data_IF_175411637661
#
_entry.id   IF_175411637661
#
_cell.length_a   1.000
_cell.length_b   1.000
_cell.length_c   1.000
_cell.angle_alpha   90.00
_cell.angle_beta   90.00
_cell.angle_gamma   90.00
#
_symmetry.space_group_name_H-M   'P 1'
#
loop_
_entity.id
_entity.type
_entity.pdbx_description
1 polymer ?
#
# COMPACT_ATOMS: atom_id res chain seq x y z
N UNK A 1 -5.54 -20.18 6.48
CA UNK A 1 -6.76 -21.06 6.13
C UNK A 1 -7.03 -21.89 7.39
N UNK A 2 -6.64 -21.84 8.55
CA UNK A 2 -6.60 -22.67 9.66
C UNK A 2 -7.30 -21.90 10.58
N UNK A 3 -7.07 -20.59 10.80
CA UNK A 3 -7.61 -20.10 11.65
C UNK A 3 -8.90 -18.61 11.54
N UNK A 4 -9.70 -18.39 12.00
CA UNK A 4 -10.85 -17.72 11.68
C UNK A 4 -10.84 -16.08 11.72
N UNK A 5 -11.02 -16.09 10.44
CA UNK A 5 -10.77 -14.48 9.84
C UNK A 5 -10.97 -13.03 10.65
N UNK A 6 -12.32 -13.21 11.42
CA UNK A 6 -13.32 -12.61 12.09
C UNK A 6 -12.00 -11.82 13.41
N UNK A 7 -11.42 -13.32 13.87
CA UNK A 7 -10.90 -12.99 14.82
C UNK A 7 -9.25 -12.32 14.59
N UNK A 8 -8.70 -12.79 13.47
CA UNK A 8 -7.81 -12.16 13.04
C UNK A 8 -7.65 -10.56 12.78
N UNK A 9 -8.94 -10.67 12.40
CA UNK A 9 -9.14 -8.85 11.77
C UNK A 9 -9.36 -7.97 13.12
N UNK A 10 -10.50 -8.53 14.08
CA UNK A 10 -10.51 -7.93 15.63
C UNK A 10 -9.28 -7.82 16.05
N UNK A 11 -8.63 -9.13 16.30
CA UNK A 11 -7.48 -9.52 16.97
C UNK A 11 -6.18 -8.51 16.97
N UNK A 12 -6.01 -8.31 15.48
CA UNK A 12 -5.20 -7.59 14.60
C UNK A 12 -5.78 -6.03 15.15
N UNK A 13 -6.88 -5.53 15.19
CA UNK A 13 -6.63 -3.95 15.15
C UNK A 13 -7.06 -3.67 16.59
N UNK A 14 -7.40 -4.76 17.73
CA UNK A 14 -7.24 -4.34 18.77
C UNK A 14 -5.93 -4.35 19.35
N UNK A 15 -4.98 -5.16 18.90
CA UNK A 15 -3.77 -5.08 19.35
C UNK A 15 -2.53 -3.78 18.57
N UNK A 16 -2.70 -3.72 17.51
CA UNK A 16 -2.07 -2.24 16.87
C UNK A 16 -2.70 -1.06 17.83
N UNK A 17 -4.10 -0.57 18.02
CA UNK A 17 -4.82 0.72 18.60
C UNK A 17 -4.09 -0.13 19.84
N UNK A 18 -4.16 -0.80 21.16
CA UNK A 18 -3.51 -0.84 22.18
C UNK A 18 -2.12 -0.48 22.20
N UNK A 19 -1.25 -0.76 21.01
CA UNK A 19 -0.20 -0.24 21.05
C UNK A 19 0.32 1.23 20.29
N UNK A 20 -0.81 1.60 19.53
CA UNK A 20 -0.96 3.11 19.04
C UNK A 20 -0.88 4.05 20.62
N UNK A 21 -1.93 3.33 21.63
CA UNK A 21 -2.40 3.65 22.89
C UNK A 21 -1.00 3.99 23.80
N UNK A 22 -0.24 3.09 24.06
CA UNK A 22 0.75 2.83 24.70
C UNK A 22 2.11 3.62 23.67
N UNK A 23 2.18 4.18 22.58
CA UNK A 23 2.99 5.39 22.05
C UNK A 23 2.61 6.58 22.64
N UNK A 24 1.47 7.17 23.10
CA UNK A 24 1.07 8.11 23.98
C UNK A 24 1.99 7.93 25.40
N UNK A 25 2.82 7.21 26.07
CA UNK A 25 3.85 6.80 26.85
C UNK A 25 4.87 6.95 26.78
N UNK A 26 5.01 7.01 25.39
CA UNK A 26 6.62 6.99 25.51
C UNK A 26 7.56 8.31 25.45
N UNK A 27 8.79 7.59 26.07
CA UNK A 27 9.73 9.22 26.78
C UNK A 27 10.75 9.20 25.70
N UNK A 28 10.99 8.31 24.83
CA UNK A 28 12.22 8.29 24.21
C UNK A 28 12.12 7.50 22.88
N UNK A 29 13.30 7.40 21.89
CA UNK A 29 12.89 6.89 20.42
C UNK A 29 12.40 4.93 20.54
N UNK A 30 13.59 4.76 21.21
CA UNK A 30 13.50 3.42 22.16
C UNK A 30 12.58 2.10 22.08
N UNK A 31 11.72 3.12 22.71
CA UNK A 31 10.07 2.96 23.21
C UNK A 31 9.05 2.78 21.82
N UNK A 32 9.16 4.08 21.15
CA UNK A 32 8.69 4.53 19.90
C UNK A 32 8.70 3.04 18.97
N UNK A 33 10.54 3.36 18.86
CA UNK A 33 10.97 2.17 17.61
C UNK A 33 10.44 0.56 17.77
N UNK A 34 9.93 -0.04 19.10
CA UNK A 34 9.84 -1.42 19.46
C UNK A 34 8.15 -1.19 19.54
N UNK A 35 7.45 -0.16 19.84
CA UNK A 35 5.99 -0.64 19.67
C UNK A 35 5.44 -0.53 18.02
N UNK A 36 6.44 1.11 17.48
CA UNK A 36 6.47 1.09 16.14
C UNK A 36 6.16 -0.91 15.09
N UNK A 37 7.61 -1.29 15.44
CA UNK A 37 7.91 -2.82 15.35
C UNK A 37 6.81 -4.03 15.48
N UNK A 38 6.05 -3.82 16.88
CA UNK A 38 4.55 -4.75 17.14
C UNK A 38 3.29 -4.35 16.64
N UNK A 39 3.41 -2.92 16.63
CA UNK A 39 2.24 -2.81 15.06
C UNK A 39 2.21 -3.17 14.03
N UNK A 40 3.21 -3.22 13.44
CA UNK A 40 3.65 -3.57 11.88
C UNK A 40 3.47 -4.95 11.65
N UNK A 41 3.43 -6.12 13.15
CA UNK A 41 3.77 -7.18 13.07
C UNK A 41 1.98 -7.48 12.93
N UNK A 42 1.36 -6.76 13.79
CA UNK A 42 -0.22 -7.01 13.65
C UNK A 42 -1.02 -6.26 12.72
N UNK A 43 -0.51 -5.06 12.29
CA UNK A 43 -1.51 -4.78 10.72
C UNK A 43 -0.98 -5.47 9.63
N UNK A 44 0.34 -5.72 9.21
CA UNK A 44 0.34 -7.32 8.90
C UNK A 44 -0.58 -8.74 8.35
N UNK A 45 -1.85 -8.43 9.43
CA UNK A 45 -2.68 -9.68 9.71
C UNK A 45 -3.73 -9.31 9.18
N UNK A 46 -3.91 -7.95 9.56
CA UNK A 46 -5.24 -7.13 8.80
C UNK A 46 -5.98 -7.35 7.26
N UNK A 47 -4.72 -6.71 6.18
CA UNK A 47 -5.22 -6.67 4.96
C UNK A 47 -5.61 -7.60 3.95
N UNK A 48 -4.78 -9.37 4.73
CA UNK A 48 -5.09 -10.62 3.77
C UNK A 48 -6.74 -10.75 4.86
N UNK A 49 -6.83 -10.92 5.76
CA UNK A 49 -7.91 -11.09 6.64
C UNK A 49 -9.13 -10.63 6.39
N UNK A 50 -8.50 -9.47 5.90
CA UNK A 50 -10.10 -8.57 5.48
C UNK A 50 -10.45 -8.82 4.45
N UNK A 51 -9.69 -8.85 3.33
CA UNK A 51 -9.91 -9.31 2.20
C UNK A 51 -10.19 -10.55 1.92
N UNK A 52 -10.03 -11.93 2.61
CA UNK A 52 -10.41 -12.71 2.77
C UNK A 52 -11.78 -12.96 3.08
N UNK A 53 -11.91 -12.31 4.01
CA UNK A 53 -13.48 -12.47 4.61
C UNK A 53 -14.49 -11.86 3.89
N UNK A 54 -13.96 -10.66 3.12
CA UNK A 54 -15.13 -10.24 2.39
C UNK A 54 -15.29 -11.03 1.06
N UNK A 55 -14.38 -11.22 0.79
CA UNK A 55 -14.69 -12.63 -0.64
C UNK A 55 -15.43 -13.84 -0.25
N UNK A 56 -15.14 -14.45 0.81
CA UNK A 56 -16.52 -15.24 1.30
C UNK A 56 -18.06 -14.52 1.24
N UNK A 57 -18.25 -13.68 1.71
CA UNK A 57 -19.81 -12.67 1.72
C UNK A 57 -19.76 -12.37 0.61
N UNK A 58 -19.12 -12.17 -0.72
CA UNK A 58 -19.47 -11.33 -2.13
C UNK A 58 -19.18 -12.63 -3.04
N UNK A 59 -19.63 -12.97 -3.90
CA UNK A 59 -19.04 -13.80 -4.88
C UNK A 59 -19.53 -13.53 -6.11
N UNK A 60 -19.03 -13.21 -6.98
CA UNK A 60 -19.48 -13.01 -8.97
C UNK A 60 -19.07 -11.44 -9.01
N UNK A 61 -19.84 -11.34 -9.17
CA UNK A 61 -20.19 -8.88 -9.15
C UNK A 61 -19.95 -8.53 -8.56
N UNK A 62 -20.07 -8.78 -7.04
CA UNK A 62 -20.33 -8.02 -5.56
C UNK A 62 -19.10 -7.76 -5.04
N UNK A 63 -17.79 -8.88 -5.43
CA UNK A 63 -16.68 -9.21 -4.84
C UNK A 63 -16.42 -7.94 -5.33
N UNK A 64 -16.13 -7.55 -6.36
CA UNK A 64 -14.73 -6.61 -6.45
C UNK A 64 -15.35 -5.07 -5.85
N UNK A 65 -17.11 -4.95 -6.36
CA UNK A 65 -17.38 -3.52 -5.40
C UNK A 65 -17.14 -3.57 -3.99
N UNK A 66 -17.66 -5.06 -3.09
CA UNK A 66 -17.27 -4.95 -1.45
C UNK A 66 -15.89 -4.48 -1.49
N UNK A 67 -14.92 -4.88 -2.44
CA UNK A 67 -13.61 -4.99 -2.05
C UNK A 67 -13.08 -3.39 -2.44
N UNK A 68 -13.32 -2.83 -3.73
CA UNK A 68 -13.22 -1.36 -3.53
C UNK A 68 -13.88 -0.37 -2.61
N UNK A 69 -15.02 -0.52 -2.16
CA UNK A 69 -15.73 -0.04 -0.98
C UNK A 69 -14.31 -0.04 -0.02
N UNK A 70 -14.20 -1.34 0.37
CA UNK A 70 -12.91 -1.47 1.46
C UNK A 70 -11.96 -0.47 1.47
N UNK A 71 -11.31 -0.44 0.31
CA UNK A 71 -9.95 0.36 -0.25
C UNK A 71 -10.47 1.67 0.02
N UNK A 72 -11.52 2.11 -0.45
CA UNK A 72 -12.28 3.72 -0.04
C UNK A 72 -12.20 4.02 1.03
N UNK A 73 -12.21 2.69 1.96
CA UNK A 73 -11.70 3.39 3.34
C UNK A 73 -10.74 3.79 4.07
N UNK A 74 -9.76 2.78 3.42
CA UNK A 74 -8.22 3.07 3.68
C UNK A 74 -7.84 4.39 3.00
N UNK A 75 -8.08 4.80 2.12
CA UNK A 75 -7.72 6.56 1.11
C UNK A 75 -8.36 7.66 2.36
N UNK A 76 -9.84 7.17 2.79
CA UNK A 76 -10.32 8.19 3.61
C UNK A 76 -9.56 7.93 4.78
N UNK A 77 -9.49 7.01 5.13
CA UNK A 77 -8.65 6.90 6.73
C UNK A 77 -7.04 7.58 6.58
N UNK A 78 -6.32 7.66 5.38
CA UNK A 78 -5.25 7.89 5.12
C UNK A 78 -5.23 9.93 5.06
N UNK A 79 -6.89 10.49 4.32
CA UNK A 79 -6.73 11.26 4.60
C UNK A 79 -7.29 12.00 5.44
N UNK A 80 -7.91 11.51 6.54
CA UNK A 80 -8.42 11.87 8.03
C UNK A 80 -7.16 12.13 8.62
N UNK A 81 -6.07 10.45 8.47
CA UNK A 81 -5.08 10.62 9.84
C UNK A 81 -4.42 11.71 9.46
N UNK A 82 -4.03 12.21 8.37
CA UNK A 82 -3.06 14.16 8.42
C UNK A 82 -3.57 14.80 9.34
N UNK A 83 -4.68 14.95 9.89
CA UNK A 83 -5.46 15.43 11.09
C UNK A 83 -4.74 15.43 12.48
N UNK A 84 -3.90 14.13 12.54
CA UNK A 84 -3.26 14.11 14.47
C UNK A 84 -2.36 14.82 14.05
N UNK A 85 -1.74 15.48 13.35
CA UNK A 85 -0.16 16.74 13.20
C UNK A 85 -1.65 17.99 13.68
N UNK A 86 -2.52 18.07 13.64
CA UNK A 86 -3.42 19.49 14.17
C UNK A 86 -3.68 19.26 14.92
N UNK A 87 -4.33 17.72 15.55
CA UNK A 87 -4.96 17.56 17.16
C UNK A 87 -3.65 17.71 18.01
N UNK A 88 -2.42 17.10 17.61
CA UNK A 88 -1.32 17.16 18.40
C UNK A 88 -0.56 18.49 18.56
N UNK A 89 -1.03 19.74 17.40
CA UNK A 89 -0.72 21.05 17.72
C UNK A 89 -1.51 21.59 19.11
N UNK A 90 -2.71 21.10 19.35
CA UNK A 90 -3.83 21.62 20.00
C UNK A 90 -3.39 21.52 22.01
N UNK A 91 -3.81 19.54 21.78
CA UNK A 91 -3.41 19.20 23.11
C UNK A 91 -2.03 18.84 23.12
N UNK A 92 -1.55 17.65 22.58
CA UNK A 92 -0.11 17.18 22.49
C UNK A 92 0.12 15.63 21.67
N UNK A 93 1.56 15.42 21.06
CA UNK A 93 0.89 13.87 20.57
C UNK A 93 0.98 13.17 21.29
N UNK A 94 1.01 12.99 22.39
CA UNK A 94 1.04 11.78 23.50
C UNK A 94 -0.16 11.19 23.52
N UNK A 95 -0.94 12.97 23.81
CA UNK A 95 -2.94 12.92 23.78
C UNK A 95 -3.88 12.31 22.63
N UNK A 96 -2.67 12.43 21.34
CA UNK A 96 -3.11 11.86 20.68
C UNK A 96 -3.56 10.96 20.19
N UNK A 97 -2.31 9.83 20.31
CA UNK A 97 -1.81 8.62 20.49
C UNK A 97 -3.07 7.67 21.55
N UNK A 98 -3.22 8.51 22.37
CA UNK A 98 -4.46 7.63 23.57
C UNK A 98 -5.20 8.34 22.38
N UNK A 99 -5.82 9.33 22.59
CA UNK A 99 -7.36 9.08 21.65
C UNK A 99 -7.41 8.22 20.68
N UNK A 100 -6.75 8.29 19.54
CA UNK A 100 -6.71 7.56 17.69
C UNK A 100 -6.53 5.59 19.19
N UNK A 101 -5.72 5.72 20.14
CA UNK A 101 -5.90 3.93 20.24
C UNK A 101 -6.69 3.45 21.21
N UNK A 102 -7.88 4.51 22.03
CA UNK A 102 -8.90 4.45 22.29
C UNK A 102 -9.92 4.00 21.71
N UNK A 103 -9.81 4.78 20.45
CA UNK A 103 -11.26 4.84 19.64
C UNK A 103 -10.88 3.40 18.72
N UNK A 104 -9.66 3.39 18.46
CA UNK A 104 -9.39 2.30 17.54
C UNK A 104 -9.94 1.00 18.41
N UNK A 105 -9.37 0.55 19.86
CA UNK A 105 -9.88 -0.28 20.96
C UNK A 105 -11.40 -0.27 20.88
N UNK A 106 -12.07 0.66 21.23
CA UNK A 106 -13.98 0.10 21.34
C UNK A 106 -14.23 -0.09 19.55
N UNK A 107 -13.45 0.37 18.37
CA UNK A 107 -13.82 0.20 17.04
C UNK A 107 -13.93 -1.47 17.16
N UNK A 108 -12.45 -2.37 17.67
CA UNK A 108 -12.49 -3.45 17.45
C UNK A 108 -13.36 -4.46 18.30
N UNK A 109 -13.71 -3.70 19.52
CA UNK A 109 -14.82 -4.09 20.30
C UNK A 109 -16.31 -4.15 19.61
N UNK A 110 -16.90 -3.34 18.79
CA UNK A 110 -17.57 -3.21 17.95
C UNK A 110 -18.01 -4.20 16.90
N UNK A 111 -16.70 -4.38 16.48
CA UNK A 111 -16.45 -5.37 14.98
C UNK A 111 -16.93 -6.82 15.92
N UNK A 112 -16.57 -7.06 17.30
CA UNK A 112 -17.18 -8.57 17.83
C UNK A 112 -18.06 -8.97 17.58
N UNK A 113 -19.10 -7.82 17.58
CA UNK A 113 -20.71 -8.32 17.26
C UNK A 113 -20.99 -7.87 15.79
N UNK A 114 -20.41 -7.03 15.06
CA UNK A 114 -21.01 -7.18 13.79
C UNK A 114 -20.16 -7.66 12.86
N UNK A 115 -19.06 -8.09 12.63
CA UNK A 115 -18.29 -9.22 12.31
C UNK A 115 -18.98 -10.54 12.08
N UNK A 116 -18.78 -11.30 11.02
CA UNK A 116 -19.78 -12.43 11.06
C UNK A 116 -18.98 -13.36 10.04
N UNK A 117 -18.28 -14.55 10.42
CA UNK A 117 -17.78 -15.52 9.07
C UNK A 117 -18.85 -16.42 8.59
N UNK A 118 -18.83 -16.47 7.57
CA UNK A 118 -19.51 -17.10 6.66
C UNK A 118 -19.92 -18.78 7.05
N UNK A 119 -20.60 -19.03 7.45
CA UNK A 119 -20.89 -20.47 8.07
C UNK A 119 -20.34 -21.89 6.87
N UNK A 120 -21.02 -21.41 5.47
CA UNK A 120 -20.91 -22.08 4.47
C UNK A 120 -19.34 -22.45 4.29
N UNK A 121 -18.29 -21.69 4.49
CA UNK A 121 -16.95 -21.74 4.42
C UNK A 121 -16.33 -23.04 5.45
N UNK A 122 -17.07 -23.17 6.36
CA UNK A 122 -16.84 -23.40 8.02
C UNK A 122 -17.09 -25.30 7.44
N UNK A 123 -18.37 -25.29 6.91
CA UNK A 123 -18.43 -26.71 5.92
C UNK A 123 -17.68 -27.24 4.91
N UNK A 124 -17.46 -26.25 3.72
CA UNK A 124 -16.52 -26.72 2.32
C UNK A 124 -14.90 -26.98 3.46
N UNK A 125 -14.62 -26.15 4.35
CA UNK A 125 -13.28 -26.71 4.90
C UNK A 125 -13.19 -27.77 5.93
N UNK A 126 -13.95 -28.87 6.04
CA UNK A 126 -14.41 -29.77 6.77
C UNK A 126 -13.40 -31.14 6.16
N UNK A 127 -12.32 -31.55 6.04
CA UNK A 127 -11.69 -32.45 5.48
C UNK A 127 -12.76 -33.67 4.79
N UNK A 128 -13.20 -33.82 3.60
CA UNK A 128 -13.89 -34.45 2.97
C UNK A 128 -12.96 -36.04 2.78
N UNK A 129 -13.65 -36.68 3.38
CA UNK A 129 -12.09 -37.83 3.74
C UNK A 129 -12.01 -38.55 2.58
N UNK A 130 -12.73 -38.18 1.53
CA UNK A 130 -12.48 -38.68 0.10
C UNK A 130 -12.06 -38.15 -1.84
N UNK A 131 -11.53 -36.36 -0.92
CA UNK A 131 -10.82 -35.45 -1.89
C UNK A 131 -9.13 -36.27 -2.02
N UNK A 132 -8.80 -36.72 -2.72
CA UNK A 132 -7.35 -37.36 -3.05
C UNK A 132 -6.48 -36.08 -2.47
N UNK A 133 -5.43 -36.32 -1.90
CA UNK A 133 -4.33 -35.55 -1.42
C UNK A 133 -3.60 -35.04 -2.86
N UNK A 134 -4.28 -33.72 -3.32
CA UNK A 134 -3.57 -33.17 -4.13
C UNK A 134 -2.25 -32.53 -3.32
N UNK A 135 -1.41 -32.91 -3.36
CA UNK A 135 -0.26 -32.59 -2.94
C UNK A 135 0.27 -30.99 -3.07
N UNK A 136 0.20 -30.23 -1.95
CA UNK A 136 -0.01 -28.65 -2.02
C UNK A 136 1.66 -28.85 -2.94
N UNK A 137 1.90 -27.79 -3.41
CA UNK A 137 3.19 -27.60 -3.82
C UNK A 137 4.13 -26.92 -2.81
N UNK A 138 5.35 -27.93 -2.52
CA UNK A 138 6.12 -27.48 -1.66
C UNK A 138 6.42 -25.50 -1.66
N UNK A 139 6.33 -25.17 -0.93
CA UNK A 139 6.79 -23.88 -0.54
C UNK A 139 8.15 -23.76 -1.41
N UNK A 140 9.21 -24.44 -0.87
CA UNK A 140 9.99 -23.92 -1.73
C UNK A 140 10.59 -24.53 -2.99
N UNK A 141 9.41 -25.24 -3.72
CA UNK A 141 9.78 -25.64 -5.20
C UNK A 141 9.03 -24.10 -5.83
N UNK A 142 8.20 -23.73 -5.36
CA UNK A 142 7.19 -22.65 -5.77
C UNK A 142 8.36 -21.61 -5.40
N UNK A 143 8.89 -20.79 -4.49
CA UNK A 143 10.01 -20.81 -4.62
C UNK A 143 10.75 -20.21 -5.42
N UNK A 144 11.70 -21.29 -5.86
CA UNK A 144 12.64 -21.50 -6.47
C UNK A 144 12.59 -21.53 -8.49
N UNK A 145 11.15 -22.14 -8.84
CA UNK A 145 10.64 -21.58 -9.63
C UNK A 145 10.49 -20.17 -10.04
N UNK A 146 9.97 -19.23 -8.91
CA UNK A 146 9.44 -17.61 -9.29
C UNK A 146 11.10 -17.25 -9.40
N UNK A 147 11.75 -17.81 -8.83
CA UNK A 147 13.33 -16.88 -8.60
C UNK A 147 14.02 -17.28 -10.01
N UNK A 148 13.67 -18.39 -10.34
CA UNK A 148 14.13 -18.77 -11.75
C UNK A 148 13.78 -17.91 -12.90
N UNK A 149 12.84 -17.52 -12.91
CA UNK A 149 12.27 -16.72 -13.75
C UNK A 149 12.85 -15.39 -13.99
N UNK A 150 13.44 -14.94 -14.80
CA UNK A 150 14.27 -13.62 -15.14
C UNK A 150 13.43 -12.32 -14.85
N UNK A 151 11.73 -12.65 -15.54
CA UNK A 151 10.54 -11.94 -15.50
C UNK A 151 10.41 -11.41 -14.28
N UNK A 152 10.72 -12.38 -13.30
CA UNK A 152 9.83 -12.04 -11.83
C UNK A 152 10.71 -11.21 -11.38
N UNK A 153 12.05 -11.00 -11.48
CA UNK A 153 12.80 -10.36 -11.03
C UNK A 153 12.70 -8.15 -11.14
N UNK A 154 12.11 -8.44 -12.78
CA UNK A 154 11.74 -7.09 -13.85
C UNK A 154 10.37 -6.58 -12.76
N UNK A 155 9.65 -7.57 -12.29
CA UNK A 155 8.37 -7.59 -11.71
C UNK A 155 8.70 -7.07 -10.00
N UNK A 156 9.66 -7.47 -9.79
CA UNK A 156 10.17 -7.36 -8.22
C UNK A 156 10.43 -5.83 -8.24
N UNK A 157 11.40 -5.22 -9.20
CA UNK A 157 12.36 -4.35 -9.07
C UNK A 157 10.97 -3.48 -9.64
N UNK A 158 10.36 -3.26 -10.74
CA UNK A 158 9.01 -2.53 -10.76
C UNK A 158 8.19 -2.02 -10.06
N UNK A 159 7.56 -3.01 -9.35
CA UNK A 159 7.42 -2.54 -7.66
C UNK A 159 8.03 -2.02 -6.67
N UNK A 160 9.37 -2.22 -6.53
CA UNK A 160 10.26 -2.21 -5.06
C UNK A 160 10.40 -0.49 -5.58
N UNK A 161 10.63 -0.11 -7.21
CA UNK A 161 11.42 1.16 -7.13
C UNK A 161 10.32 2.10 -7.16
N UNK A 162 9.17 1.87 -7.77
CA UNK A 162 7.99 2.91 -7.40
C UNK A 162 7.03 3.18 -5.75
N UNK A 163 7.48 2.31 -4.99
CA UNK A 163 7.21 2.03 -3.54
C UNK A 163 8.17 2.95 -2.89
N UNK A 164 9.75 3.28 -3.75
CA UNK A 164 10.20 3.77 -2.64
C UNK A 164 9.49 5.34 -2.13
N UNK A 165 8.87 6.31 -3.61
CA UNK A 165 8.36 7.35 -3.32
C UNK A 165 7.14 7.30 -2.76
N UNK A 166 6.27 6.25 -2.93
CA UNK A 166 5.10 5.52 -2.62
C UNK A 166 4.83 5.63 -0.65
N UNK A 167 5.87 5.35 -0.22
CA UNK A 167 6.50 5.44 1.36
C UNK A 167 7.18 6.76 1.46
N UNK A 168 8.19 7.09 0.68
CA UNK A 168 8.35 8.81 0.98
C UNK A 168 7.38 9.80 1.20
N UNK A 169 6.37 9.53 0.25
CA UNK A 169 5.08 10.39 0.49
C UNK A 169 4.15 9.87 1.40
N UNK A 170 3.95 8.69 2.22
CA UNK A 170 3.17 8.54 3.10
C UNK A 170 4.06 8.67 4.22
N UNK A 171 5.37 9.25 4.45
CA UNK A 171 5.92 9.25 6.15
C UNK A 171 6.61 11.09 6.14
N UNK A 172 6.74 11.40 4.49
CA UNK A 172 7.78 12.86 4.46
C UNK A 172 6.92 13.80 4.14
N UNK A 173 5.99 13.47 3.43
CA UNK A 173 5.23 14.68 2.83
C UNK A 173 4.71 15.86 3.53
N UNK A 174 3.77 15.39 4.20
CA UNK A 174 3.97 16.71 5.57
C UNK A 174 4.98 17.35 5.95
N UNK A 175 5.98 16.86 5.94
CA UNK A 175 7.39 17.64 6.54
C UNK A 175 8.10 18.27 5.31
N UNK A 176 7.68 17.84 4.31
CA UNK A 176 8.01 18.58 2.70
C UNK A 176 6.96 19.65 2.18
N UNK A 177 5.85 19.33 2.61
CA UNK A 177 5.07 20.38 2.40
C UNK A 177 5.12 21.50 3.43
N UNK A 178 5.80 21.42 5.02
CA UNK A 178 5.98 22.27 5.76
C UNK A 178 7.30 23.25 5.60
N UNK A 179 8.38 22.39 4.98
CA UNK A 179 9.58 23.17 4.51
C UNK A 179 9.27 23.69 3.63
N UNK A 180 8.61 23.33 2.23
CA UNK A 180 8.28 24.10 0.88
C UNK A 180 7.01 25.18 1.05
N UNK A 181 7.14 25.08 2.34
CA UNK A 181 5.70 26.25 2.03
C UNK A 181 5.90 27.24 2.92
N UNK A 182 6.43 26.98 3.99
CA UNK A 182 6.74 27.94 5.60
C UNK A 182 5.49 27.81 6.09
N UNK A 183 4.89 26.68 6.18
CA UNK A 183 3.43 26.61 6.38
C UNK A 183 3.64 25.40 8.04
N UNK A 184 3.13 25.53 9.27
CA UNK A 184 2.78 24.79 10.54
C UNK A 184 2.45 23.49 10.12
N UNK A 185 3.19 22.15 10.65
CA UNK A 185 3.12 21.28 10.54
C UNK A 185 1.42 20.89 10.50
N UNK A 186 0.32 21.45 11.48
CA UNK A 186 -0.67 20.95 11.76
C UNK A 186 -1.57 21.54 10.35
N UNK A 187 -1.02 22.45 9.93
CA UNK A 187 -1.92 22.49 8.34
C UNK A 187 -1.15 21.69 7.20
N UNK A 188 0.25 21.37 7.06
CA UNK A 188 1.33 20.57 5.93
C UNK A 188 0.48 18.68 6.24
N UNK A 189 0.22 18.41 7.18
CA UNK A 189 -0.47 17.43 7.44
C UNK A 189 -1.34 16.67 6.76
N UNK A 190 -2.49 17.50 7.04
CA UNK A 190 -4.47 17.30 6.36
C UNK A 190 -3.95 18.07 4.97
N UNK A 191 -3.46 18.98 4.55
CA UNK A 191 -3.27 19.25 3.11
C UNK A 191 -2.47 18.11 2.40
N UNK A 192 -1.43 17.78 2.88
CA UNK A 192 -0.79 16.94 2.09
C UNK A 192 -1.35 15.58 1.75
N UNK A 193 -1.74 15.14 2.95
CA UNK A 193 -2.66 13.52 3.17
C UNK A 193 -3.87 13.52 2.37
N UNK A 194 -4.95 14.51 2.13
CA UNK A 194 -5.95 14.71 1.00
C UNK A 194 -5.60 14.81 -0.16
N UNK A 195 -4.48 15.80 -0.68
CA UNK A 195 -3.97 15.52 -1.67
C UNK A 195 -3.73 14.27 -2.36
N UNK A 196 -3.13 13.76 -1.40
CA UNK A 196 -2.06 12.32 -1.80
C UNK A 196 -3.54 10.88 -2.47
N UNK A 197 -4.47 11.44 -0.93
CA UNK A 197 -5.56 9.91 -0.55
C UNK A 197 -6.53 10.79 -1.83
N UNK A 198 -6.86 11.59 -2.22
CA UNK A 198 -8.08 11.77 -3.20
C UNK A 198 -7.15 11.80 -4.61
N UNK A 199 -6.33 12.28 -4.95
CA UNK A 199 -5.54 11.98 -6.10
C UNK A 199 -5.15 10.25 -6.93
N UNK A 200 -5.03 9.79 -5.72
CA UNK A 200 -4.40 8.41 -5.37
C UNK A 200 -5.44 7.41 -5.74
N UNK A 201 -7.14 8.06 -5.59
CA UNK A 201 -8.02 7.29 -5.41
C UNK A 201 -8.68 7.90 -7.11
N UNK A 202 -8.49 8.81 -7.33
CA UNK A 202 -8.76 9.10 -9.20
C UNK A 202 -7.89 8.45 -9.84
N UNK A 203 -6.75 8.10 -9.26
CA UNK A 203 -5.65 7.69 -10.09
C UNK A 203 -5.72 5.97 -10.33
N UNK A 204 -6.12 5.55 -9.03
CA UNK A 204 -6.96 3.93 -9.06
C UNK A 204 -8.26 4.06 -10.21
N UNK A 205 -8.86 4.42 -9.95
CA UNK A 205 -10.18 4.28 -10.95
C UNK A 205 -9.53 4.73 -12.54
N UNK A 206 -9.04 5.61 -12.62
CA UNK A 206 -8.54 6.08 -14.35
C UNK A 206 -7.74 4.78 -14.58
N UNK A 207 -6.68 4.26 -13.79
CA UNK A 207 -5.58 3.03 -13.95
C UNK A 207 -6.72 1.68 -14.50
N UNK A 208 -7.50 1.58 -13.22
CA UNK A 208 -8.22 0.74 -13.78
C UNK A 208 -9.04 0.21 -15.28
N UNK A 209 -9.95 1.70 -15.31
CA UNK A 209 -10.63 1.39 -16.36
C UNK A 209 -9.95 1.68 -17.58
N UNK A 210 -8.94 2.35 -18.24
CA UNK A 210 -7.34 2.24 -19.08
C UNK A 210 -7.16 0.61 -19.06
N UNK A 211 -6.92 0.18 -18.47
CA UNK A 211 -5.96 -0.68 -18.53
C UNK A 211 -7.43 -1.85 -18.94
N UNK A 212 -8.50 -2.05 -18.53
CA UNK A 212 -9.34 -3.15 -18.76
C UNK A 212 -9.87 -2.60 -20.19
N UNK A 213 -9.95 -1.83 -20.82
CA UNK A 213 -10.10 -1.22 -21.94
C UNK A 213 -9.14 -1.41 -23.21
N UNK A 214 -8.16 -0.87 -22.23
CA UNK A 214 -6.54 -1.37 -23.45
C UNK A 214 -6.29 -3.15 -23.36
N UNK A 215 -6.12 -3.92 -22.34
CA UNK A 215 -5.54 -5.22 -22.58
C UNK A 215 -7.23 -6.07 -23.47
N UNK A 216 -8.11 -5.81 -23.60
CA UNK A 216 -8.50 -6.37 -24.79
C UNK A 216 -8.17 -5.47 -26.00
N UNK A 217 -7.52 -4.61 -26.43
CA UNK A 217 -7.26 -4.52 -27.74
C UNK A 217 -5.84 -5.16 -27.77
N UNK A 218 -4.72 -4.59 -26.76
CA UNK A 218 -3.58 -5.27 -26.61
C UNK A 218 -2.96 -5.59 -25.56
N UNK A 219 -2.18 -7.04 -25.89
CA UNK A 219 -2.33 -8.01 -24.51
C UNK A 219 -0.93 -6.96 -23.29
N UNK A 220 -0.28 -5.93 -24.09
CA UNK A 220 0.77 -5.29 -23.46
C UNK A 220 0.09 -3.89 -22.23
N UNK A 221 -1.34 -3.87 -22.81
CA UNK A 221 -2.09 -2.41 -21.93
C UNK A 221 -2.41 -2.77 -21.11
N UNK A 222 -2.30 -3.39 -19.73
CA UNK A 222 -1.93 -3.30 -18.01
C UNK A 222 -0.55 -2.87 -17.91
N UNK A 223 0.69 -3.32 -18.86
CA UNK A 223 2.29 -2.50 -19.09
C UNK A 223 2.22 -1.34 -19.19
N UNK A 224 1.61 -0.83 -20.33
CA UNK A 224 1.20 0.76 -20.62
C UNK A 224 0.40 1.71 -19.89
N UNK A 225 -0.68 0.87 -19.35
CA UNK A 225 -1.37 1.89 -18.50
C UNK A 225 -0.45 2.03 -16.92
N UNK A 226 0.35 1.26 -16.50
CA UNK A 226 1.25 1.26 -15.48
C UNK A 226 2.62 1.97 -15.52
N UNK A 227 2.66 1.91 -17.28
CA UNK A 227 4.07 3.03 -17.43
C UNK A 227 3.75 4.71 -17.88
N UNK A 228 2.42 4.59 -17.85
CA UNK A 228 1.74 6.13 -17.69
C UNK A 228 1.85 6.65 -16.75
N UNK A 229 1.56 6.15 -15.51
CA UNK A 229 1.43 5.99 -14.00
C UNK A 229 2.80 6.19 -13.69
N UNK A 230 3.67 5.58 -13.73
CA UNK A 230 5.43 5.78 -13.30
C UNK A 230 5.55 6.91 -14.13
N UNK A 231 5.41 7.41 -15.61
CA UNK A 231 5.65 8.51 -16.29
C UNK A 231 5.56 9.77 -15.45
N UNK A 232 4.05 9.74 -14.81
CA UNK A 232 3.30 11.33 -14.07
C UNK A 232 4.28 11.60 -13.13
N UNK A 233 4.92 10.26 -12.38
CA UNK A 233 5.38 10.45 -10.99
C UNK A 233 6.68 10.80 -11.10
N UNK A 234 7.45 11.16 -12.16
CA UNK A 234 8.93 11.66 -12.80
C UNK A 234 9.24 12.69 -12.68
N UNK A 235 7.70 13.58 -13.46
CA UNK A 235 7.69 15.29 -12.65
C UNK A 235 7.55 15.62 -11.77
N UNK A 236 6.35 14.90 -11.39
CA UNK A 236 5.68 15.06 -10.16
C UNK A 236 6.97 14.57 -8.94
N UNK A 237 7.51 14.12 -9.15
CA UNK A 237 9.08 13.96 -7.72
C UNK A 237 9.84 14.98 -7.89
N UNK A 238 9.94 15.49 -9.65
CA UNK A 238 10.91 16.72 -9.46
C UNK A 238 10.69 18.05 -8.66
N UNK A 239 9.15 18.28 -9.00
CA UNK A 239 8.52 19.19 -8.87
C UNK A 239 8.32 19.48 -7.23
N UNK A 240 8.18 17.81 -6.44
CA UNK A 240 8.35 17.95 -5.28
C UNK A 240 9.60 18.45 -4.71
N UNK A 241 10.47 18.05 -5.66
CA UNK A 241 11.95 18.44 -5.13
C UNK A 241 12.42 19.96 -4.87
N UNK A 242 11.83 20.56 -5.84
CA UNK A 242 12.05 21.79 -6.13
C UNK A 242 11.52 22.82 -6.50
N UNK A 243 10.12 22.35 -6.36
CA UNK A 243 8.95 23.77 -6.13
C UNK A 243 8.68 24.33 -4.62
N UNK A 244 8.48 25.74 -4.72
CA UNK A 244 8.61 26.54 -3.67
C UNK A 244 7.43 27.35 -3.94
N UNK A 245 6.28 27.37 -4.47
CA UNK A 245 5.04 28.11 -4.63
C UNK A 245 3.97 27.18 -4.54
N UNK A 246 3.05 26.81 -3.78
CA UNK A 246 1.56 26.63 -3.48
C UNK A 246 1.49 25.71 -4.48
N UNK A 247 1.11 26.60 -5.74
CA UNK A 247 0.25 25.59 -6.53
C UNK A 247 1.67 24.72 -7.71
N UNK A 248 2.79 24.63 -6.94
CA UNK A 248 3.90 24.07 -7.72
C UNK A 248 3.54 22.46 -7.01
N UNK A 249 3.60 22.69 -5.22
CA UNK A 249 3.84 21.89 -4.48
C UNK A 249 2.98 21.09 -4.33
N UNK A 250 1.70 21.51 -4.70
CA UNK A 250 0.38 21.13 -4.41
C UNK A 250 -0.20 20.29 -6.05
N UNK A 251 0.35 20.73 -7.15
CA UNK A 251 0.32 20.45 -8.16
C UNK A 251 0.84 18.79 -8.56
N UNK A 252 2.13 19.32 -8.04
CA UNK A 252 3.27 17.65 -8.06
C UNK A 252 2.76 16.52 -6.66
N UNK A 253 2.14 17.46 -5.84
CA UNK A 253 1.46 16.38 -5.00
C UNK A 253 0.37 15.43 -5.60
N UNK A 254 -0.85 16.34 -5.90
CA UNK A 254 -1.75 15.97 -7.56
C UNK A 254 -1.39 14.78 -8.20
N UNK A 255 -0.53 15.11 -9.31
CA UNK A 255 0.69 14.85 -10.16
C UNK A 255 1.17 13.05 -9.68
N UNK A 256 1.65 13.44 -8.51
CA UNK A 256 1.78 11.96 -7.79
C UNK A 256 1.10 11.08 -7.70
N UNK A 257 -0.12 11.34 -6.88
CA UNK A 257 -1.09 10.47 -6.30
C UNK A 257 -2.07 9.97 -7.80
N UNK A 258 -2.23 10.60 -8.49
CA UNK A 258 -2.54 10.20 -10.03
C UNK A 258 -1.78 9.57 -10.34
N UNK A 259 -0.47 9.44 -10.80
CA UNK A 259 0.30 8.80 -11.54
C UNK A 259 0.56 7.40 -10.54
N UNK A 260 0.24 7.31 -9.36
CA UNK A 260 0.94 6.27 -8.64
C UNK A 260 -0.41 5.25 -8.15
N UNK A 261 -1.24 6.31 -8.19
CA UNK A 261 -2.69 5.32 -8.53
C UNK A 261 -2.60 4.73 -9.57
N UNK A 262 -3.00 5.12 -10.39
CA UNK A 262 -2.62 4.60 -12.12
C UNK A 262 -1.38 3.15 -12.21
N UNK A 263 -0.46 3.50 -11.55
CA UNK A 263 0.31 2.04 -11.25
C UNK A 263 0.06 1.11 -10.59
N UNK A 264 -0.70 1.48 -9.04
CA UNK A 264 -1.12 0.39 -8.13
C UNK A 264 -2.20 -0.25 -8.54
N UNK A 265 -3.11 0.28 -9.34
CA UNK A 265 -4.22 -0.65 -9.92
C UNK A 265 -4.01 -1.54 -10.55
N UNK A 266 -2.72 -1.07 -11.21
CA UNK A 266 -1.89 -2.26 -12.17
C UNK A 266 -0.89 -3.19 -11.53
N UNK A 267 -0.71 -3.32 -10.76
CA UNK A 267 0.51 -4.00 -9.58
C UNK A 267 0.18 -5.81 -9.99
N UNK A 268 -1.19 -5.71 -9.20
CA UNK A 268 -1.85 -7.44 -9.02
C UNK A 268 -2.01 -7.89 -10.62
N UNK A 269 -2.77 -7.50 -11.48
CA UNK A 269 -3.04 -7.69 -12.79
C UNK A 269 -1.71 -7.97 -13.52
N UNK A 270 -0.61 -7.18 -14.03
CA UNK A 270 0.52 -7.51 -14.32
C UNK A 270 1.15 -8.73 -13.78
N UNK A 271 1.46 -8.83 -12.74
CA UNK A 271 2.20 -9.97 -11.67
C UNK A 271 1.22 -11.16 -12.44
N UNK A 272 -0.21 -10.99 -12.55
CA UNK A 272 -0.73 -12.25 -12.91
C UNK A 272 -1.08 -12.58 -14.91
N UNK A 273 -0.23 -11.81 -15.30
CA UNK A 273 0.33 -12.07 -16.48
C UNK A 273 1.30 -12.98 -16.62
N UNK A 274 2.21 -12.65 -15.81
CA UNK A 274 3.46 -13.42 -15.74
C UNK A 274 3.66 -15.00 -15.13
N UNK A 275 2.75 -14.38 -13.54
CA UNK A 275 2.75 -15.85 -12.83
C UNK A 275 1.24 -16.82 -13.09
N UNK A 276 1.42 -18.08 -12.86
CA UNK A 276 0.44 -19.21 -13.10
C UNK A 276 -0.51 -18.73 -11.90
N UNK A 277 -1.48 -18.92 -11.89
CA UNK A 277 -2.68 -19.22 -10.82
C UNK A 277 -2.19 -19.76 -9.37
N UNK A 278 -1.69 -20.82 -9.48
CA UNK A 278 -1.25 -21.86 -8.32
C UNK A 278 -0.08 -20.85 -7.72
N UNK A 279 0.52 -19.89 -8.14
CA UNK A 279 1.98 -19.25 -7.32
C UNK A 279 1.78 -17.88 -6.80
N UNK A 280 0.49 -16.91 -7.69
CA UNK A 280 -0.04 -15.57 -7.79
C UNK A 280 -0.24 -15.22 -6.49
N UNK A 281 -0.64 -16.14 -5.48
CA UNK A 281 -0.33 -15.85 -4.18
C UNK A 281 0.70 -15.43 -3.24
N UNK A 282 1.97 -16.52 -3.64
CA UNK A 282 3.31 -16.53 -3.52
C UNK A 282 3.70 -15.73 -3.73
N UNK A 283 3.81 -15.22 -4.97
CA UNK A 283 4.54 -14.14 -5.82
C UNK A 283 4.13 -12.89 -5.40
N UNK A 284 2.94 -12.59 -5.36
CA UNK A 284 2.36 -11.28 -4.97
C UNK A 284 2.77 -11.09 -3.24
N UNK A 285 2.90 -12.09 -2.33
CA UNK A 285 3.19 -11.88 -1.13
C UNK A 285 4.99 -11.38 -1.24
N UNK A 286 5.61 -12.08 -1.90
CA UNK A 286 7.32 -11.62 -1.83
C UNK A 286 7.53 -10.18 -2.72
N UNK A 287 6.64 -9.94 -3.74
CA UNK A 287 6.47 -8.66 -4.49
C UNK A 287 5.72 -7.25 -3.28
N UNK A 288 5.53 -7.48 -2.29
CA UNK A 288 4.89 -6.79 -1.07
C UNK A 288 5.67 -6.71 -0.15
N UNK A 289 6.16 -7.47 0.10
CA UNK A 289 7.74 -7.69 1.13
C UNK A 289 8.87 -6.75 0.93
N UNK A 290 9.25 -6.89 -0.92
CA UNK A 290 10.11 -6.33 -1.45
C UNK A 290 9.97 -4.84 -0.95
N UNK A 291 8.29 -4.08 -1.50
CA UNK A 291 7.80 -3.00 -1.63
C UNK A 291 7.90 -2.11 0.23
N UNK A 292 7.53 -3.32 0.51
CA UNK A 292 8.00 -2.76 2.98
C UNK A 292 9.59 -2.74 2.59
N UNK A 293 10.17 -3.45 2.40
CA UNK A 293 11.68 -3.23 2.61
C UNK A 293 12.12 -1.97 1.79
N UNK A 294 12.20 -1.76 0.69
CA UNK A 294 12.24 -0.51 -0.37
C UNK A 294 11.63 0.48 0.81
N UNK A 295 10.50 0.61 1.27
CA UNK A 295 9.85 1.56 1.83
C UNK A 295 10.92 1.78 3.12
N UNK A 296 10.88 0.63 3.93
CA UNK A 296 12.24 1.31 5.49
C UNK A 296 13.23 1.65 5.10
N UNK A 297 13.74 1.28 3.85
CA UNK A 297 15.00 1.67 3.69
C UNK A 297 15.08 3.21 3.03
N UNK A 298 14.03 3.58 2.05
CA UNK A 298 13.70 5.24 2.28
C UNK A 298 13.58 5.79 3.34
N UNK A 299 12.59 5.30 4.17
CA UNK A 299 11.85 6.15 5.25
C UNK A 299 13.07 6.38 5.74
N UNK A 300 14.36 5.92 6.23
CA UNK A 300 15.21 5.96 6.89
C UNK A 300 16.91 7.10 6.10
N UNK A 301 16.45 6.33 5.05
CA UNK A 301 17.36 7.38 4.17
C UNK A 301 17.03 9.09 4.33
N UNK A 302 15.70 9.02 4.09
CA UNK A 302 15.38 10.85 4.17
C UNK A 302 15.56 11.04 5.18
N UNK A 303 14.70 10.52 6.12
CA UNK A 303 15.42 11.28 7.43
C UNK A 303 16.35 11.59 7.63
N UNK A 304 17.55 11.13 7.30
CA UNK A 304 18.87 11.85 7.22
C UNK A 304 19.25 12.94 6.38
N UNK A 305 18.35 12.87 5.09
CA UNK A 305 18.38 14.10 4.36
C UNK A 305 17.19 14.94 5.04
N UNK A 306 16.42 14.88 5.66
CA UNK A 306 15.59 15.90 6.40
C UNK A 306 16.82 16.79 7.46
N UNK A 307 17.65 15.63 8.13
CA UNK A 307 18.29 16.31 9.07
C UNK A 307 19.68 16.93 9.14
N UNK A 308 19.90 17.00 7.14
CA UNK A 308 21.20 17.88 6.22
C UNK A 308 19.85 19.25 5.43
N UNK A 309 18.68 19.45 6.15
CA UNK A 309 18.13 20.11 4.87
C UNK A 309 17.67 19.94 3.49
N UNK A 310 17.59 18.98 3.46
CA UNK A 310 18.07 18.31 1.57
C UNK A 310 16.85 17.45 1.70
N UNK A 311 15.63 17.32 2.14
CA UNK A 311 14.79 16.26 1.88
C UNK A 311 13.85 16.66 0.41
N UNK A 312 13.86 18.19 0.42
CA UNK A 312 13.49 17.99 -1.47
C UNK A 312 14.43 17.13 -2.57
N UNK A 313 15.94 17.20 -2.62
CA UNK A 313 16.81 16.90 -2.88
C UNK A 313 16.34 15.40 -3.17
N UNK A 314 16.26 14.39 -1.83
CA UNK A 314 15.82 13.43 -1.81
C UNK A 314 14.79 12.77 -2.63
N UNK A 315 13.57 13.23 -2.46
CA UNK A 315 12.60 13.45 -3.73
C UNK A 315 12.49 13.17 -4.50
N UNK A 316 13.61 14.22 -5.38
CA UNK A 316 13.82 14.25 -7.07
C UNK A 316 14.94 13.77 -7.37
N UNK A 317 15.50 12.73 -6.18
CA UNK A 317 16.97 11.77 -6.63
C UNK A 317 15.67 10.02 -6.60
N UNK A 318 14.57 10.02 -6.08
CA UNK A 318 13.95 9.43 -6.21
C UNK A 318 13.34 9.02 -8.02
N UNK A 319 12.98 9.54 -8.28
CA UNK A 319 12.72 10.09 -9.68
C UNK A 319 13.72 9.15 -10.82
N UNK A 320 14.73 9.13 -10.68
CA UNK A 320 16.19 8.45 -11.28
C UNK A 320 15.91 7.02 -11.36
N UNK A 321 15.06 6.74 -10.15
CA UNK A 321 14.90 5.15 -9.71
C UNK A 321 13.61 4.96 -10.54
N UNK A 322 12.69 5.50 -10.97
CA UNK A 322 11.09 5.01 -11.09
C UNK A 322 11.18 5.56 -12.68
N UNK A 323 12.90 6.39 -13.30
CA UNK A 323 12.62 6.79 -14.70
C UNK A 323 13.36 5.19 -14.88
N UNK A 324 14.19 4.66 -14.47
CA UNK A 324 15.16 3.25 -14.77
C UNK A 324 14.02 2.12 -14.55
N UNK A 325 13.06 2.05 -13.46
CA UNK A 325 12.21 1.10 -13.25
C UNK A 325 11.08 1.05 -14.81
N UNK A 326 10.63 2.69 -15.04
CA UNK A 326 9.86 2.52 -16.18
C UNK A 326 10.64 2.42 -17.83
N UNK A 327 11.31 2.62 -17.59
CA UNK A 327 12.81 2.11 -18.94
C UNK A 327 12.45 0.41 -19.19
N UNK A 328 12.79 -0.55 -17.83
CA UNK A 328 12.75 -1.70 -17.82
C UNK A 328 11.71 -2.31 -17.95
N UNK A 329 10.49 -1.81 -17.51
CA UNK A 329 9.18 -2.31 -17.52
C UNK A 329 8.52 -2.26 -18.94
N UNK A 330 8.99 -1.29 -19.36
CA UNK A 330 8.45 -0.86 -21.06
C UNK A 330 9.29 -2.11 -22.32
N UNK A 331 10.66 -2.51 -22.03
CA UNK A 331 11.41 -3.29 -22.37
C UNK A 331 11.39 -4.51 -22.12
N UNK A 332 10.99 -5.10 -20.97
CA UNK A 332 11.59 -6.31 -20.58
C UNK A 332 10.14 -6.92 -20.74
N UNK A 333 8.66 -6.25 -19.86
CA UNK A 333 7.73 -6.92 -19.63
C UNK A 333 6.98 -7.15 -20.95
N UNK A 334 7.07 -8.34 -21.27
CA UNK A 334 6.19 -8.74 -22.51
C UNK A 334 5.54 -9.72 -22.09
N UNK A 335 4.13 -10.23 -21.17
CA UNK A 335 3.33 -10.89 -21.49
C UNK A 335 2.78 -11.79 -22.41
N UNK A 336 2.72 -13.22 -22.27
CA UNK A 336 2.32 -14.05 -23.07
C UNK A 336 1.02 -14.69 -23.08
N UNK A 337 0.54 -14.52 -24.11
CA UNK A 337 -0.82 -15.10 -24.27
C UNK A 337 -1.68 -16.09 -23.51
N UNK A 338 -0.22 -16.88 -23.09
CA UNK A 338 -0.96 -18.20 -22.28
C UNK A 338 -1.28 -18.26 -20.77
N UNK A 339 -0.82 -17.11 -20.66
CA UNK A 339 -1.13 -16.71 -18.70
C UNK A 339 -2.30 -15.93 -18.67
N UNK A 340 -3.13 -16.12 -19.97
CA UNK A 340 -4.17 -15.32 -19.43
C UNK A 340 -5.73 -15.50 -18.79
N UNK A 341 -5.61 -16.76 -19.08
CA UNK A 341 -7.05 -17.67 -17.91
C UNK A 341 -7.54 -17.77 -16.52
#
# INVERSE_FOLDING_TARGET
DRVNRKWLVVGSLFVWSGVTYLMGYADNFHELYWLRAVMGVSEALYIPSALSLIADWHQGKSRSLAIGVHMTGLYVGQAIGGFGATVAAIFSWHTTFHWFGIVGMIYSVVLIFLLRENPDRMIAEQPSSAAGKEKRPSLFGGLSMLFSTWAFWIILFYFAAPSLPGWATKNWLPTLFSESLDIPMAEAGPISTITIAFSSFVGVILGGILSDRWVQKNIRGRVYTGAIGLGLTVPALMLLGFGSSFVAVIGAGLLFGIGFGIFDANNMPILCQFVSAKHRGTAYGIMNMTGVFAGAAVTQLLGKWTDGGSLGEGFAMLSIIVLIALALQLYFLRPKTDNME
#
